data_IF_457082693221
#
_entry.id   IF_457082693221
#
_cell.length_a   1.000
_cell.length_b   1.000
_cell.length_c   1.000
_cell.angle_alpha   90.00
_cell.angle_beta   90.00
_cell.angle_gamma   90.00
#
_symmetry.space_group_name_H-M   'P 1'
#
loop_
_entity.id
_entity.type
_entity.pdbx_description
1 polymer ?
#
# COMPACT_ATOMS: atom_id res chain seq x y z
N UNK A 1 -23.19 15.28 -10.82
CA UNK A 1 -22.07 15.23 -10.75
C UNK A 1 -21.58 14.05 -10.65
N UNK A 2 -20.14 13.62 -11.14
CA UNK A 2 -19.38 12.71 -10.94
C UNK A 2 -18.58 12.55 -9.59
N UNK A 3 -19.07 12.00 -8.49
CA UNK A 3 -18.25 12.36 -7.17
C UNK A 3 -16.66 11.41 -7.32
N UNK A 4 -15.96 12.08 -6.79
CA UNK A 4 -14.27 11.67 -7.29
C UNK A 4 -14.68 10.86 -5.86
N UNK A 5 -14.91 9.17 -6.13
CA UNK A 5 -14.50 8.25 -4.79
C UNK A 5 -13.06 8.12 -4.85
N UNK A 6 -12.85 8.04 -3.51
CA UNK A 6 -11.66 7.39 -3.20
C UNK A 6 -11.06 5.94 -4.16
N UNK A 7 -10.40 6.30 -4.90
CA UNK A 7 -10.28 5.64 -6.09
C UNK A 7 -9.93 4.17 -5.51
N UNK A 8 -10.32 3.26 -6.28
CA UNK A 8 -10.18 1.23 -5.59
C UNK A 8 -8.87 1.05 -4.83
N UNK A 9 -8.38 0.97 -3.87
CA UNK A 9 -7.96 0.09 -3.34
C UNK A 9 -8.54 -1.21 -4.16
N UNK A 10 -8.14 -1.56 -5.36
CA UNK A 10 -8.51 -2.86 -5.45
C UNK A 10 -7.86 -3.78 -5.14
N UNK A 11 -8.18 -4.21 -3.71
CA UNK A 11 -8.11 -5.34 -3.21
C UNK A 11 -8.20 -6.78 -3.72
N UNK A 12 -7.45 -7.34 -3.99
CA UNK A 12 -6.77 -8.32 -4.76
C UNK A 12 -6.50 -9.21 -3.26
N UNK A 13 -6.91 -8.79 -1.94
CA UNK A 13 -6.46 -10.01 -1.01
C UNK A 13 -7.55 -10.71 -1.26
N UNK A 14 -6.49 -12.07 -1.67
CA UNK A 14 -6.91 -13.51 -1.00
C UNK A 14 -6.97 -13.39 0.71
N UNK A 15 -7.67 -13.16 1.23
CA UNK A 15 -7.86 -13.33 2.81
C UNK A 15 -7.75 -14.66 3.36
N UNK A 16 -6.55 -14.77 3.70
CA UNK A 16 -6.33 -15.89 4.82
C UNK A 16 -7.08 -15.43 6.17
N UNK A 17 -7.92 -15.88 6.52
CA UNK A 17 -9.15 -15.69 8.10
C UNK A 17 -7.69 -15.47 8.69
N UNK A 18 -6.98 -14.26 9.35
CA UNK A 18 -6.32 -14.16 9.74
C UNK A 18 -7.15 -13.56 11.09
N UNK A 19 -7.35 -14.96 12.22
CA UNK A 19 -7.81 -14.57 13.85
C UNK A 19 -6.39 -13.54 13.83
N UNK A 20 -6.34 -12.33 13.79
CA UNK A 20 -5.25 -11.17 14.53
C UNK A 20 -5.66 -11.85 15.95
N UNK A 21 -4.92 -11.68 16.89
CA UNK A 21 -4.88 -11.54 18.48
C UNK A 21 -4.96 -10.37 18.81
N UNK A 22 -6.21 -10.27 19.19
CA UNK A 22 -6.62 -8.49 19.78
C UNK A 22 -5.49 -7.96 20.71
N UNK A 23 -5.01 -6.81 20.27
CA UNK A 23 -4.29 -6.74 21.06
C UNK A 23 -4.58 -6.79 23.04
N UNK A 24 -2.97 -7.20 23.35
CA UNK A 24 -3.89 -7.26 24.77
C UNK A 24 -3.82 -6.03 25.66
N UNK A 25 -5.02 -5.85 26.45
CA UNK A 25 -4.93 -4.53 27.35
C UNK A 25 -3.57 -4.65 28.14
N UNK A 26 -3.31 -3.48 27.75
CA UNK A 26 -1.69 -3.39 28.40
C UNK A 26 -1.80 -3.20 30.09
N UNK A 27 -3.25 -2.54 30.58
CA UNK A 27 -3.39 -2.27 31.97
C UNK A 27 -5.01 -2.09 31.73
N UNK A 28 -5.88 -2.63 33.16
CA UNK A 28 -6.91 -2.44 33.34
C UNK A 28 -7.70 -1.58 33.09
N UNK A 29 -9.18 -1.72 32.36
CA UNK A 29 -9.72 -0.32 31.82
C UNK A 29 -9.89 0.88 32.38
N UNK A 30 -9.85 1.86 31.86
CA UNK A 30 -10.15 3.03 32.34
C UNK A 30 -11.40 3.76 32.58
N UNK A 31 -12.41 2.99 31.20
CA UNK A 31 -13.64 2.94 31.56
C UNK A 31 -14.79 2.44 32.90
N UNK A 32 -15.58 3.23 33.47
CA UNK A 32 -16.22 2.29 34.57
C UNK A 32 -17.24 1.39 34.39
N UNK A 33 -17.72 0.86 33.23
CA UNK A 33 -18.73 0.74 32.82
C UNK A 33 -18.34 -1.27 31.86
N UNK A 34 -17.09 -0.92 31.15
CA UNK A 34 -16.55 -1.69 30.23
C UNK A 34 -15.54 -3.00 31.69
N UNK A 35 -16.23 -4.02 31.55
CA UNK A 35 -15.55 -5.06 32.63
C UNK A 35 -14.12 -5.49 31.58
N UNK A 36 -13.27 -5.02 32.72
CA UNK A 36 -11.59 -5.71 31.60
C UNK A 36 -11.59 -7.10 31.17
N UNK A 37 -12.36 -8.04 31.28
CA UNK A 37 -12.34 -9.41 30.19
C UNK A 37 -13.67 -9.38 29.56
N UNK A 38 -14.45 -8.70 29.17
CA UNK A 38 -15.27 -8.67 27.55
C UNK A 38 -15.14 -8.93 26.88
N UNK A 39 -15.50 -9.72 25.86
CA UNK A 39 -15.11 -9.84 24.69
C UNK A 39 -15.07 -8.53 23.48
N UNK A 40 -15.37 -7.51 24.09
CA UNK A 40 -15.46 -5.86 23.42
C UNK A 40 -14.04 -5.08 23.92
N UNK A 41 -14.01 -5.62 25.37
CA UNK A 41 -13.05 -4.31 26.24
C UNK A 41 -12.17 -3.83 25.38
N UNK A 42 -10.96 -4.56 24.83
CA UNK A 42 -9.70 -4.23 24.01
C UNK A 42 -10.26 -3.34 23.07
N UNK A 43 -11.14 -3.84 22.15
CA UNK A 43 -11.67 -2.75 20.80
C UNK A 43 -12.18 -1.60 21.57
N UNK A 44 -13.18 -1.15 22.41
CA UNK A 44 -13.86 -0.56 23.07
C UNK A 44 -12.69 0.50 23.81
N UNK A 45 -11.59 0.22 23.89
CA UNK A 45 -10.36 0.69 24.87
C UNK A 45 -9.78 1.31 23.33
N UNK A 46 -9.19 0.53 22.46
CA UNK A 46 -8.75 1.06 21.13
C UNK A 46 -9.39 2.53 20.30
N UNK A 47 -11.04 1.87 20.36
CA UNK A 47 -11.67 2.92 19.37
C UNK A 47 -11.86 4.36 20.02
N UNK A 48 -11.92 4.14 21.92
CA UNK A 48 -11.75 5.32 22.69
C UNK A 48 -10.23 5.78 22.79
N UNK A 49 -9.11 5.37 22.38
CA UNK A 49 -7.83 6.16 22.52
C UNK A 49 -7.40 7.01 21.49
N UNK A 50 -8.14 5.69 20.41
CA UNK A 50 -7.95 6.61 19.14
C UNK A 50 -8.97 7.82 18.68
N UNK A 51 -9.62 8.41 19.52
CA UNK A 51 -10.77 9.06 19.44
C UNK A 51 -12.39 9.01 18.20
N UNK A 52 -12.27 7.77 17.72
CA UNK A 52 -12.99 6.87 16.49
C UNK A 52 -14.19 6.84 17.71
N UNK A 53 -14.31 6.51 19.04
CA UNK A 53 -15.59 6.30 20.00
C UNK A 53 -15.58 6.98 21.01
N UNK A 54 -16.52 8.04 21.51
CA UNK A 54 -16.52 9.14 22.60
C UNK A 54 -17.30 8.08 24.12
N UNK A 55 -16.70 8.69 25.19
CA UNK A 55 -17.94 8.07 26.17
C UNK A 55 -18.48 9.69 26.16
N UNK A 56 -19.56 8.74 27.42
CA UNK A 56 -20.66 9.62 27.11
C UNK A 56 -20.14 11.22 28.55
N UNK A 57 -19.84 10.76 29.66
CA UNK A 57 -19.20 11.62 30.66
C UNK A 57 -18.14 11.15 31.38
N UNK A 58 -17.23 11.25 30.00
CA UNK A 58 -16.09 11.05 30.12
C UNK A 58 -15.28 9.77 30.46
N UNK A 59 -16.00 8.70 31.43
CA UNK A 59 -15.33 7.60 31.89
C UNK A 59 -16.59 6.33 31.43
N UNK A 60 -17.90 6.47 30.55
CA UNK A 60 -18.66 6.12 30.02
C UNK A 60 -19.06 5.37 29.50
N UNK A 61 -18.56 4.33 28.21
CA UNK A 61 -18.93 4.15 26.92
C UNK A 61 -20.01 3.71 26.58
N UNK A 62 -21.00 3.56 27.47
CA UNK A 62 -22.46 2.64 27.20
C UNK A 62 -22.44 1.37 26.40
N UNK A 63 -21.70 0.06 26.53
CA UNK A 63 -21.50 -0.84 25.88
C UNK A 63 -22.43 -1.61 24.97
N UNK A 64 -23.68 -1.38 25.16
CA UNK A 64 -24.65 -2.22 25.30
C UNK A 64 -26.18 -0.97 24.39
N UNK A 65 -26.02 0.48 24.73
CA UNK A 65 -26.20 1.08 23.93
C UNK A 65 -26.42 1.01 22.68
N UNK A 66 -27.25 1.46 21.65
CA UNK A 66 -27.34 1.34 20.32
C UNK A 66 -26.47 2.18 19.60
N UNK A 67 -25.09 1.81 18.64
CA UNK A 67 -25.03 2.59 17.71
C UNK A 67 -25.76 3.43 16.54
N UNK A 68 -25.24 4.56 16.72
CA UNK A 68 -26.13 6.09 15.35
C UNK A 68 -25.57 6.03 14.24
N UNK A 69 -25.78 6.57 13.06
CA UNK A 69 -25.61 6.89 12.10
C UNK A 69 -24.30 7.88 11.68
N UNK A 70 -24.17 9.07 12.62
CA UNK A 70 -23.53 10.03 12.97
C UNK A 70 -22.48 9.59 14.00
N UNK A 71 -22.57 8.08 15.08
CA UNK A 71 -21.77 8.09 15.68
C UNK A 71 -20.45 6.95 14.47
N UNK A 72 -21.19 6.09 13.43
CA UNK A 72 -19.95 5.32 12.25
C UNK A 72 -19.62 6.50 11.52
N UNK A 73 -20.04 7.58 11.14
CA UNK A 73 -19.53 8.54 10.50
C UNK A 73 -18.21 8.97 11.24
N UNK A 74 -18.87 9.67 12.12
CA UNK A 74 -17.02 10.30 13.07
C UNK A 74 -16.31 9.21 13.15
N UNK A 75 -16.53 8.26 13.43
CA UNK A 75 -15.25 6.81 13.25
C UNK A 75 -14.81 6.76 11.89
N UNK A 76 -15.40 6.84 11.29
CA UNK A 76 -14.67 6.59 10.04
C UNK A 76 -13.85 8.10 9.89
N UNK A 77 -14.86 9.20 9.92
CA UNK A 77 -14.24 10.60 9.56
C UNK A 77 -12.30 10.27 10.74
N UNK A 78 -12.86 9.77 12.25
CA UNK A 78 -11.41 9.59 12.97
C UNK A 78 -10.11 8.55 11.58
N UNK A 79 -10.70 7.54 11.71
CA UNK A 79 -10.10 6.91 11.01
C UNK A 79 -9.24 7.34 9.88
N UNK A 80 -9.43 8.19 8.91
CA UNK A 80 -9.26 8.52 7.70
C UNK A 80 -8.52 9.87 8.03
N UNK A 81 -8.33 10.05 9.60
CA UNK A 81 -7.43 11.36 9.72
C UNK A 81 -7.57 12.65 9.70
N UNK A 82 -9.57 12.62 9.47
CA UNK A 82 -10.02 14.17 9.38
C UNK A 82 -9.91 14.50 8.41
N UNK A 83 -10.43 14.50 6.85
CA UNK A 83 -10.33 14.79 5.96
C UNK A 83 -11.09 16.32 5.31
N UNK A 84 -10.29 17.11 4.80
CA UNK A 84 -11.07 18.25 4.79
C UNK A 84 -12.37 18.25 4.07
N UNK A 85 -13.61 19.09 4.35
CA UNK A 85 -14.65 18.78 3.80
C UNK A 85 -14.93 20.61 3.35
N UNK A 86 -15.58 20.04 1.55
CA UNK A 86 -15.63 21.30 1.04
C UNK A 86 -17.20 21.49 0.38
N UNK A 87 -17.65 22.62 1.08
CA UNK A 87 -19.14 23.11 0.82
C UNK A 87 -19.48 23.80 -0.51
N UNK A 88 -20.16 23.87 -1.22
CA UNK A 88 -20.39 24.52 -2.28
C UNK A 88 -21.55 25.90 -1.84
N UNK A 89 -21.14 27.19 -2.18
CA UNK A 89 -21.67 28.27 -1.44
C UNK A 89 -23.16 28.35 -2.17
N UNK A 90 -24.35 28.67 -2.20
CA UNK A 90 -25.54 29.20 -2.28
C UNK A 90 -25.24 30.38 -2.90
N UNK A 91 -25.16 30.77 -3.98
CA UNK A 91 -24.87 32.29 -4.87
C UNK A 91 -26.60 33.29 -4.43
N UNK A 92 -26.84 34.22 -3.60
CA UNK A 92 -27.99 34.69 -3.52
C UNK A 92 -27.85 35.55 -4.74
N UNK A 93 -28.59 35.76 -5.68
CA UNK A 93 -29.25 36.67 -6.69
C UNK A 93 -30.05 37.42 -5.95
N UNK A 94 -29.89 38.71 -6.05
CA UNK A 94 -30.46 39.74 -5.50
C UNK A 94 -31.39 40.63 -6.21
N UNK A 95 -32.66 39.92 -5.94
CA UNK A 95 -33.79 40.34 -6.65
C UNK A 95 -34.25 42.30 -6.29
N UNK A 96 -33.73 42.85 -7.04
CA UNK A 96 -34.15 44.48 -7.00
C UNK A 96 -34.39 45.14 -5.70
N UNK A 97 -33.26 46.00 -5.87
CA UNK A 97 -33.52 47.29 -5.56
C UNK A 97 -33.82 48.41 -4.50
N UNK A 98 -33.26 48.81 -3.76
CA UNK A 98 -33.38 50.02 -3.00
C UNK A 98 -33.68 49.38 -1.42
N UNK A 99 -32.84 49.27 -0.83
CA UNK A 99 -32.41 50.18 0.25
C UNK A 99 -30.96 50.18 1.03
N UNK A 100 -30.58 51.37 1.21
CA UNK A 100 -29.19 51.52 1.81
C UNK A 100 -29.14 51.54 2.91
N UNK A 101 -28.79 50.83 3.56
CA UNK A 101 -28.40 50.31 5.24
C UNK A 101 -28.74 49.10 5.60
N UNK A 102 -27.34 48.05 5.29
CA UNK A 102 -27.89 46.65 5.94
C UNK A 102 -26.41 46.23 5.35
N UNK A 103 -25.70 45.84 6.97
CA UNK A 103 -24.42 45.08 7.19
C UNK A 103 -24.10 44.04 5.76
N UNK A 104 -22.91 43.86 5.95
CA UNK A 104 -22.31 42.79 4.46
C UNK A 104 -23.15 41.58 5.74
N UNK A 105 -24.00 40.89 4.34
CA UNK A 105 -24.56 39.60 4.37
C UNK A 105 -23.40 38.22 4.67
N UNK A 106 -23.27 37.75 5.64
CA UNK A 106 -22.25 36.55 5.98
C UNK A 106 -23.05 35.30 4.88
N UNK A 107 -22.47 35.10 3.74
CA UNK A 107 -23.19 34.10 2.81
C UNK A 107 -22.92 32.78 3.79
N UNK A 108 -24.25 32.17 4.02
CA UNK A 108 -24.47 31.13 4.99
C UNK A 108 -23.90 29.92 4.19
N UNK A 109 -22.65 28.86 4.54
CA UNK A 109 -23.04 27.59 4.12
C UNK A 109 -23.95 26.96 3.95
N UNK A 110 -24.37 26.42 3.37
CA UNK A 110 -26.01 25.62 3.84
C UNK A 110 -25.21 23.89 3.58
N UNK A 111 -25.94 22.76 4.80
CA UNK A 111 -25.86 22.10 4.62
C UNK A 111 -26.91 20.83 3.46
N UNK A 112 -26.41 19.75 2.84
CA UNK A 112 -27.19 19.04 1.75
C UNK A 112 -28.61 18.25 2.72
N UNK A 113 -28.21 18.26 4.42
CA UNK A 113 -29.47 17.47 4.89
C UNK A 113 -30.03 18.47 6.24
N UNK A 114 -31.78 18.40 5.96
CA UNK A 114 -32.32 19.63 6.71
C UNK A 114 -32.14 19.29 8.43
N UNK A 115 -31.12 18.05 8.87
CA UNK A 115 -31.83 18.11 10.19
C UNK A 115 -29.67 17.64 10.29
N UNK A 116 -29.34 18.28 9.56
CA UNK A 116 -27.71 18.70 10.05
C UNK A 116 -27.19 19.86 10.12
N UNK A 117 -27.15 20.31 11.62
CA UNK A 117 -26.81 21.65 11.84
C UNK A 117 -24.88 21.64 11.68
N UNK A 118 -24.35 22.68 11.08
CA UNK A 118 -23.14 22.65 10.62
C UNK A 118 -22.08 22.97 11.58
N UNK A 119 -22.62 23.78 13.12
CA UNK A 119 -21.80 24.10 14.22
C UNK A 119 -22.04 22.80 15.21
N UNK A 120 -22.86 21.47 14.66
CA UNK A 120 -22.42 20.11 15.25
C UNK A 120 -21.11 19.61 14.86
N UNK A 121 -20.37 19.43 15.99
CA UNK A 121 -19.15 18.38 15.95
C UNK A 121 -19.03 17.37 15.44
N UNK A 122 -20.29 16.33 14.69
CA UNK A 122 -20.11 15.64 14.06
C UNK A 122 -20.79 15.80 12.70
N UNK A 123 -20.70 17.31 12.02
CA UNK A 123 -21.42 17.78 10.72
C UNK A 123 -20.31 17.54 9.70
N UNK A 124 -18.96 17.47 9.94
CA UNK A 124 -17.68 17.45 9.15
C UNK A 124 -17.35 16.03 8.95
N UNK A 125 -17.96 14.92 9.65
CA UNK A 125 -18.02 13.66 9.50
C UNK A 125 -18.99 12.99 8.60
N UNK A 126 -20.20 13.54 8.70
CA UNK A 126 -21.44 13.00 7.93
C UNK A 126 -21.31 13.70 6.84
N UNK A 127 -21.20 14.85 6.04
CA UNK A 127 -20.64 15.54 5.17
C UNK A 127 -19.28 15.01 4.35
N UNK A 128 -17.95 14.68 5.01
CA UNK A 128 -17.49 13.90 4.67
C UNK A 128 -18.21 12.54 4.00
N UNK A 129 -19.00 11.58 4.81
CA UNK A 129 -18.53 10.50 4.32
C UNK A 129 -20.25 10.45 3.22
N UNK A 130 -20.80 11.36 3.14
CA UNK A 130 -21.54 11.67 2.17
C UNK A 130 -21.18 11.92 0.82
N UNK A 131 -19.70 12.87 0.83
CA UNK A 131 -18.82 13.09 0.00
C UNK A 131 -18.45 12.40 -1.17
N UNK A 132 -17.96 11.57 -0.05
CA UNK A 132 -16.91 10.41 -0.77
C UNK A 132 -18.34 8.75 -0.80
N UNK A 133 -19.50 9.20 -0.49
CA UNK A 133 -20.57 8.04 -1.12
C UNK A 133 -20.51 6.74 -0.24
N UNK A 134 -20.07 6.78 1.61
CA UNK A 134 -19.85 6.00 2.13
C UNK A 134 -21.12 6.00 2.98
N UNK A 135 -22.15 7.20 3.34
CA UNK A 135 -23.28 7.03 3.67
C UNK A 135 -24.43 7.72 2.45
N UNK A 136 -25.80 7.28 2.83
CA UNK A 136 -26.82 8.08 1.90
C UNK A 136 -27.53 8.92 3.23
N UNK A 137 -27.92 9.43 2.93
CA UNK A 137 -29.25 10.60 3.23
C UNK A 137 -30.78 9.83 2.63
N UNK A 138 -32.01 10.01 3.68
CA UNK A 138 -33.73 9.82 3.01
C UNK A 138 -33.69 10.46 2.30
N UNK A 139 -35.06 9.65 1.54
CA UNK A 139 -35.83 10.99 0.25
C UNK A 139 -36.05 11.82 1.07
N UNK A 140 -36.54 12.34 2.22
CA UNK A 140 -37.17 13.56 2.78
C UNK A 140 -36.33 14.28 3.18
N UNK A 141 -34.88 14.20 2.49
CA UNK A 141 -33.78 15.26 2.94
C UNK A 141 -33.07 15.21 4.23
N UNK A 142 -33.39 14.20 5.24
CA UNK A 142 -32.99 14.34 6.43
C UNK A 142 -31.75 12.83 6.35
N UNK A 143 -30.80 13.50 6.74
CA UNK A 143 -29.66 12.25 7.20
C UNK A 143 -30.02 11.18 8.64
N UNK A 144 -30.71 11.71 9.69
CA UNK A 144 -31.03 11.06 10.77
C UNK A 144 -29.87 10.70 11.35
N UNK A 145 -28.91 11.70 12.09
CA UNK A 145 -27.57 11.64 12.88
C UNK A 145 -28.15 10.39 14.18
N UNK A 146 -28.75 10.64 14.70
CA UNK A 146 -29.42 9.71 15.39
C UNK A 146 -29.92 8.32 15.74
N UNK A 147 -30.34 8.15 14.39
CA UNK A 147 -30.76 6.63 14.04
C UNK A 147 -29.88 5.85 14.09
N UNK A 148 -30.55 4.68 15.00
CA UNK A 148 -29.86 3.34 15.10
C UNK A 148 -29.05 2.61 13.74
N UNK A 149 -28.27 2.57 13.43
CA UNK A 149 -27.88 1.56 12.37
C UNK A 149 -27.54 0.30 12.73
N UNK A 150 -28.46 -0.62 11.87
CA UNK A 150 -28.31 -2.22 11.56
C UNK A 150 -27.09 -2.57 11.46
N UNK A 151 -27.15 -3.58 11.57
CA UNK A 151 -25.61 -4.67 11.74
C UNK A 151 -25.43 -4.74 10.01
N UNK A 152 -26.62 -4.90 9.26
CA UNK A 152 -26.51 -5.17 7.49
C UNK A 152 -25.75 -3.65 7.12
N UNK A 153 -26.14 -2.61 7.16
CA UNK A 153 -26.13 -1.56 6.79
C UNK A 153 -24.67 -1.07 7.30
N UNK A 154 -24.25 -1.35 8.81
CA UNK A 154 -22.65 -1.01 8.95
C UNK A 154 -22.06 -2.12 8.36
N UNK A 155 -22.38 -3.15 7.73
CA UNK A 155 -21.27 -3.74 6.90
C UNK A 155 -21.05 -3.17 5.53
N UNK A 156 -22.34 -3.08 4.71
CA UNK A 156 -22.31 -2.04 3.69
C UNK A 156 -21.44 -0.89 3.64
N UNK A 157 -21.74 0.29 4.92
CA UNK A 157 -21.35 1.32 5.05
C UNK A 157 -19.25 0.98 5.01
N UNK A 158 -18.71 -0.24 6.02
CA UNK A 158 -17.33 -0.86 5.84
C UNK A 158 -16.74 -1.05 4.30
N UNK A 159 -18.42 -1.54 3.34
CA UNK A 159 -17.85 -1.94 2.64
C UNK A 159 -17.67 -0.78 1.25
N UNK A 160 -18.21 -0.20 1.03
CA UNK A 160 -18.09 0.62 0.16
C UNK A 160 -16.97 1.59 0.46
N UNK A 161 -16.62 1.55 1.24
CA UNK A 161 -15.03 2.90 1.66
C UNK A 161 -13.82 1.68 1.06
N UNK A 162 -13.88 1.05 0.68
CA UNK A 162 -13.08 -0.14 0.20
C UNK A 162 -13.04 -0.71 -1.51
N UNK A 163 -14.08 0.04 -2.12
CA UNK A 163 -14.85 0.01 -3.38
C UNK A 163 -15.12 -0.83 -3.58
N UNK A 164 -15.98 -1.22 -2.90
CA UNK A 164 -17.06 -2.78 -3.11
C UNK A 164 -16.33 -3.99 -3.44
N UNK A 165 -15.54 -4.70 -2.64
CA UNK A 165 -14.86 -6.04 -2.70
C UNK A 165 -15.56 -7.14 -2.75
N UNK A 166 -15.51 -8.09 -4.45
CA UNK A 166 -16.65 -9.33 -3.98
C UNK A 166 -15.86 -9.81 -3.30
N UNK A 167 -16.54 -10.50 -2.37
CA UNK A 167 -16.12 -12.44 -1.73
C UNK A 167 -16.51 -13.34 -2.69
N UNK A 168 -15.63 -14.39 -2.81
CA UNK A 168 -15.45 -15.25 -3.27
C UNK A 168 -16.31 -16.94 -3.04
N UNK A 169 -16.54 -16.35 -1.22
CA UNK A 169 -17.27 -17.07 -0.54
C UNK A 169 -18.27 -16.68 0.23
N UNK A 170 -19.90 -17.81 0.34
CA UNK A 170 -20.94 -17.38 0.95
C UNK A 170 -20.85 -17.29 2.75
N UNK A 171 -21.07 -16.29 3.14
CA UNK A 171 -20.80 -16.39 4.83
C UNK A 171 -22.03 -17.53 5.35
N UNK A 172 -21.22 -18.53 6.35
CA UNK A 172 -22.08 -19.45 6.94
C UNK A 172 -23.17 -19.60 7.73
N UNK A 173 -24.08 -18.17 7.63
CA UNK A 173 -24.77 -17.61 8.81
C UNK A 173 -25.89 -18.18 8.68
N UNK A 174 -26.72 -18.75 9.60
CA UNK A 174 -27.56 -19.63 9.93
C UNK A 174 -29.02 -19.11 9.25
N UNK A 175 -29.22 -17.62 9.52
CA UNK A 175 -30.25 -16.65 8.68
C UNK A 175 -30.09 -15.84 7.86
N UNK A 176 -28.84 -16.29 7.09
CA UNK A 176 -28.16 -15.79 5.37
C UNK A 176 -29.81 -15.56 4.77
N UNK A 177 -30.73 -16.11 4.32
CA UNK A 177 -31.72 -15.87 3.75
C UNK A 177 -32.42 -14.23 4.25
N UNK A 178 -32.32 -14.14 5.39
CA UNK A 178 -32.98 -12.85 6.17
C UNK A 178 -32.07 -11.61 6.01
N UNK A 179 -30.88 -11.64 5.42
CA UNK A 179 -30.01 -10.76 4.84
C UNK A 179 -30.71 -10.08 3.72
N UNK A 180 -31.12 -8.82 3.48
CA UNK A 180 -31.53 -7.95 2.33
C UNK A 180 -30.27 -8.08 0.65
N UNK A 181 -30.87 -8.34 -0.16
CA UNK A 181 -29.94 -8.65 -1.75
C UNK A 181 -29.50 -7.53 -1.70
N UNK A 182 -29.89 -6.20 -1.38
CA UNK A 182 -28.99 -5.31 -1.61
C UNK A 182 -27.56 -5.61 -0.29
N UNK A 183 -27.57 -5.96 0.82
CA UNK A 183 -26.43 -6.09 1.41
C UNK A 183 -25.84 -7.49 1.83
N UNK A 184 -26.37 -8.24 0.62
CA UNK A 184 -25.53 -9.51 0.90
C UNK A 184 -24.32 -9.85 0.51
N UNK A 185 -23.64 -8.84 -0.58
CA UNK A 185 -22.02 -8.61 -0.46
C UNK A 185 -21.44 -8.22 0.29
N UNK A 186 -21.89 -7.29 0.70
CA UNK A 186 -20.64 -6.52 1.53
C UNK A 186 -21.16 -7.28 3.04
N UNK A 187 -22.32 -8.38 3.47
CA UNK A 187 -21.91 -9.24 4.58
C UNK A 187 -20.88 -10.36 4.61
N UNK A 188 -21.12 -10.73 3.16
CA UNK A 188 -20.00 -12.12 2.88
C UNK A 188 -19.22 -11.43 2.68
N UNK A 189 -18.57 -10.24 1.96
CA UNK A 189 -17.30 -9.79 2.31
C UNK A 189 -16.84 -9.44 3.89
N UNK A 190 -17.44 -8.81 4.47
CA UNK A 190 -17.32 -8.36 6.36
C UNK A 190 -17.04 -10.16 6.86
N UNK A 191 -18.00 -10.84 6.40
CA UNK A 191 -17.67 -12.40 7.18
C UNK A 191 -16.14 -12.70 6.98
N UNK A 192 -15.80 -13.03 5.36
CA UNK A 192 -15.02 -13.56 5.09
C UNK A 192 -13.74 -12.83 5.47
N UNK A 193 -13.74 -11.44 5.09
CA UNK A 193 -11.94 -11.13 6.06
C UNK A 193 -12.25 -11.07 7.59
N UNK A 194 -13.17 -11.57 8.34
CA UNK A 194 -13.32 -11.52 9.56
C UNK A 194 -13.64 -10.35 10.52
N UNK A 195 -14.32 -9.28 9.63
CA UNK A 195 -14.73 -8.29 10.35
C UNK A 195 -16.25 -8.95 11.15
N UNK A 196 -16.69 -9.53 10.30
CA UNK A 196 -18.13 -9.90 11.74
C UNK A 196 -18.21 -11.23 11.54
N UNK A 197 -18.44 -11.95 12.62
CA UNK A 197 -18.26 -13.56 13.31
C UNK A 197 -19.96 -13.92 13.16
N UNK A 198 -20.83 -13.20 13.46
CA UNK A 198 -21.88 -13.43 14.08
C UNK A 198 -22.16 -13.15 15.24
N UNK A 199 -23.14 -13.81 15.75
CA UNK A 199 -23.87 -13.94 16.94
C UNK A 199 -24.43 -15.58 17.35
N UNK A 200 -24.14 -15.83 18.82
CA UNK A 200 -24.93 -17.06 19.38
C UNK A 200 -25.90 -17.26 18.25
N UNK A 201 -25.41 -18.59 18.47
CA UNK A 201 -26.45 -19.82 17.10
C UNK A 201 -26.37 -19.45 15.69
N UNK A 202 -24.90 -18.67 15.21
CA UNK A 202 -24.29 -18.61 14.14
C UNK A 202 -25.13 -17.60 13.27
N UNK A 203 -25.59 -16.40 14.00
CA UNK A 203 -26.70 -15.77 13.29
C UNK A 203 -26.15 -14.36 13.03
N UNK A 204 -26.85 -13.92 11.65
CA UNK A 204 -25.56 -12.88 11.49
C UNK A 204 -26.71 -11.57 12.11
N UNK A 205 -27.97 -11.61 12.35
CA UNK A 205 -29.24 -10.76 12.57
C UNK A 205 -28.93 -9.45 11.64
N UNK A 206 -29.69 -9.49 10.38
CA UNK A 206 -29.24 -8.35 9.69
C UNK A 206 -30.32 -6.78 10.18
N UNK A 207 -30.95 -6.99 10.14
CA UNK A 207 -32.03 -5.65 10.76
C UNK A 207 -31.68 -5.73 12.23
N UNK A 208 -31.34 -6.20 12.95
CA UNK A 208 -30.85 -6.37 14.56
C UNK A 208 -29.77 -4.56 14.35
N UNK A 209 -30.28 -3.86 15.50
CA UNK A 209 -29.41 -2.22 15.66
C UNK A 209 -28.02 -3.10 16.29
N UNK A 210 -26.78 -2.73 15.58
CA UNK A 210 -25.46 -2.62 16.12
C UNK A 210 -25.74 -2.17 17.48
N UNK A 211 -25.09 -2.43 18.36
CA UNK A 211 -24.66 -1.89 20.26
C UNK A 211 -23.50 -1.18 20.09
N UNK A 212 -23.00 -0.21 20.85
CA UNK A 212 -21.53 0.89 20.71
C UNK A 212 -20.50 -0.72 21.22
N UNK A 213 -20.62 -1.86 21.98
CA UNK A 213 -19.91 -2.84 21.87
C UNK A 213 -19.49 -3.69 20.41
N UNK A 214 -20.37 -4.10 19.86
CA UNK A 214 -20.71 -4.59 18.50
C UNK A 214 -19.73 -3.34 17.35
N UNK A 215 -20.16 -2.09 16.99
CA UNK A 215 -19.57 -1.37 16.70
C UNK A 215 -18.22 -0.99 16.85
N UNK A 216 -17.79 -1.25 18.14
CA UNK A 216 -15.75 -0.84 18.44
C UNK A 216 -15.33 -2.10 17.94
N UNK A 217 -15.46 -3.51 18.03
CA UNK A 217 -15.25 -4.49 17.65
C UNK A 217 -14.76 -4.66 15.99
N UNK A 218 -15.83 -4.18 15.04
CA UNK A 218 -15.94 -4.66 13.46
C UNK A 218 -15.34 -2.92 13.65
N UNK A 219 -14.89 -1.78 13.95
CA UNK A 219 -14.19 -1.09 13.89
C UNK A 219 -12.67 -0.59 13.36
N UNK A 220 -12.49 -1.69 15.12
CA UNK A 220 -11.18 -1.61 15.50
C UNK A 220 -10.40 -2.86 14.46
N UNK A 221 -11.34 -4.10 14.11
CA UNK A 221 -10.78 -5.14 13.18
C UNK A 221 -10.80 -3.98 11.69
N UNK A 222 -11.57 -3.32 11.01
CA UNK A 222 -11.81 -2.91 10.09
C UNK A 222 -10.27 -1.86 9.67
N UNK A 223 -9.97 -0.90 11.02
CA UNK A 223 -8.77 -0.17 10.88
C UNK A 223 -7.63 -0.57 10.90
N UNK A 224 -7.65 -2.35 11.84
CA UNK A 224 -6.05 -2.87 12.01
C UNK A 224 -5.83 -3.85 10.65
N UNK A 225 -7.10 -4.06 9.57
CA UNK A 225 -7.10 -4.82 8.74
C UNK A 225 -6.55 -4.15 7.39
N UNK A 226 -7.31 -3.18 7.39
CA UNK A 226 -7.12 -2.26 6.35
C UNK A 226 -6.81 -0.87 6.51
N UNK A 227 -6.85 0.26 7.43
CA UNK A 227 -6.07 1.53 7.40
C UNK A 227 -4.92 1.55 8.21
N UNK A 228 -4.93 1.24 9.57
CA UNK A 228 -3.46 1.31 10.35
C UNK A 228 -3.05 -0.11 10.59
N UNK A 229 -2.98 -1.07 9.52
CA UNK A 229 -2.07 -2.39 9.82
C UNK A 229 -0.76 -2.39 10.65
N UNK A 230 -1.18 -3.14 12.15
CA UNK A 230 0.18 -2.96 12.26
C UNK A 230 1.06 -3.68 11.76
N UNK A 231 2.30 -2.92 11.64
CA UNK A 231 3.34 -3.83 11.28
C UNK A 231 4.14 -5.04 12.38
N UNK A 232 3.63 -6.26 11.36
CA UNK A 232 4.01 -7.41 12.11
C UNK A 232 5.91 -7.32 12.22
N UNK A 233 6.00 -7.54 13.38
CA UNK A 233 7.40 -7.89 13.66
C UNK A 233 7.90 -8.69 12.22
N UNK A 234 8.62 -8.67 11.55
CA UNK A 234 9.02 -9.28 10.62
C UNK A 234 9.87 -10.39 11.22
N UNK A 235 10.07 -11.61 10.42
CA UNK A 235 10.59 -13.18 10.85
C UNK A 235 12.27 -12.95 10.41
N UNK A 236 13.22 -13.43 10.74
CA UNK A 236 14.49 -13.36 11.02
C UNK A 236 14.55 -13.29 9.05
N UNK A 237 15.86 -12.30 8.91
CA UNK A 237 15.75 -12.47 7.24
C UNK A 237 17.02 -13.41 6.95
N UNK A 238 16.39 -14.30 5.84
CA UNK A 238 16.83 -15.96 5.47
C UNK A 238 18.14 -15.13 5.05
N UNK A 239 19.01 -16.30 5.85
CA UNK A 239 20.04 -16.12 5.73
C UNK A 239 21.22 -16.71 3.97
N UNK A 240 22.15 -16.46 3.70
CA UNK A 240 22.28 -16.92 2.58
C UNK A 240 22.99 -18.22 2.78
N UNK A 241 22.22 -19.09 1.51
CA UNK A 241 22.64 -20.46 1.74
C UNK A 241 23.19 -21.29 0.38
N UNK A 242 23.94 -19.84 -0.57
CA UNK A 242 24.40 -20.39 -1.62
C UNK A 242 25.90 -21.05 -1.12
N UNK A 243 25.91 -22.05 -1.96
CA UNK A 243 27.51 -22.39 -1.80
C UNK A 243 28.90 -21.70 -2.21
N UNK A 244 29.25 -21.30 -1.66
CA UNK A 244 30.74 -20.32 -2.09
C UNK A 244 31.68 -21.16 -3.54
N UNK A 245 31.85 -22.50 -2.83
CA UNK A 245 32.78 -23.59 -3.84
C UNK A 245 32.00 -23.44 -4.72
N UNK A 246 30.59 -23.57 -4.76
CA UNK A 246 30.26 -23.44 -6.54
C UNK A 246 29.93 -22.66 -7.37
N UNK A 247 30.44 -21.33 -7.24
CA UNK A 247 30.56 -20.14 -8.08
C UNK A 247 31.77 -20.27 -8.58
N UNK A 248 31.49 -20.52 -10.17
CA UNK A 248 32.95 -20.70 -10.94
C UNK A 248 32.77 -19.54 -12.03
N UNK A 249 33.60 -19.79 -12.63
CA UNK A 249 33.90 -18.05 -14.02
C UNK A 249 33.89 -19.48 -15.12
N UNK A 250 33.07 -18.95 -15.76
CA UNK A 250 33.03 -19.65 -17.31
C UNK A 250 32.92 -18.71 -18.43
N UNK A 251 33.64 -18.72 -19.87
CA UNK A 251 33.79 -17.61 -20.70
C UNK A 251 33.70 -16.49 -20.12
N UNK A 252 34.35 -16.08 -19.24
CA UNK A 252 34.53 -14.39 -18.49
C UNK A 252 33.11 -14.09 -17.79
N UNK A 253 32.53 -14.50 -17.66
CA UNK A 253 31.33 -14.62 -16.70
C UNK A 253 31.60 -15.30 -15.29
N UNK A 254 30.53 -14.80 -13.99
CA UNK A 254 30.60 -15.54 -12.71
C UNK A 254 29.35 -16.52 -13.32
N UNK A 255 29.19 -17.55 -12.81
CA UNK A 255 28.38 -18.85 -12.88
C UNK A 255 28.18 -19.40 -11.67
N UNK A 256 27.11 -20.30 -11.55
CA UNK A 256 26.90 -21.17 -10.08
C UNK A 256 26.72 -22.63 -10.53
N UNK A 257 27.05 -23.03 -9.92
CA UNK A 257 26.94 -24.87 -10.39
C UNK A 257 25.81 -25.19 -8.80
N UNK A 258 25.54 -24.60 -8.52
CA UNK A 258 24.39 -25.10 -6.92
C UNK A 258 23.48 -26.00 -7.59
N UNK A 259 22.12 -25.74 -6.79
CA UNK A 259 20.55 -26.52 -7.35
C UNK A 259 20.23 -25.14 -7.59
N UNK A 260 20.86 -24.29 -7.31
CA UNK A 260 19.81 -22.53 -7.81
C UNK A 260 20.18 -22.28 -9.51
N UNK A 261 19.23 -21.78 -10.03
CA UNK A 261 19.52 -21.31 -11.40
C UNK A 261 20.58 -20.47 -11.49
N UNK A 262 21.27 -19.88 -12.47
CA UNK A 262 22.40 -19.51 -13.21
C UNK A 262 22.16 -19.11 -14.23
N UNK A 263 21.68 -17.51 -14.58
CA UNK A 263 21.45 -16.50 -15.51
C UNK A 263 22.51 -15.45 -15.57
N UNK A 264 23.56 -15.27 -16.67
CA UNK A 264 24.10 -14.39 -16.64
C UNK A 264 23.57 -13.05 -17.25
N UNK A 265 24.02 -11.79 -16.48
CA UNK A 265 23.36 -10.38 -16.72
C UNK A 265 24.17 -9.46 -16.99
N UNK A 266 23.35 -8.13 -17.24
CA UNK A 266 24.34 -6.82 -17.53
C UNK A 266 22.82 -5.78 -16.97
N UNK A 267 23.60 -4.56 -16.37
CA UNK A 267 22.47 -3.63 -16.61
C UNK A 267 23.03 -2.30 -16.95
N UNK A 268 22.58 -1.48 -17.63
CA UNK A 268 22.67 -0.46 -18.40
C UNK A 268 21.85 0.79 -18.05
N UNK A 269 22.41 1.57 -18.54
CA UNK A 269 21.57 3.11 -19.14
C UNK A 269 22.16 3.73 -19.85
N UNK A 270 21.82 5.67 -19.88
CA UNK A 270 22.46 5.83 -21.14
C UNK A 270 24.02 6.27 -20.52
N UNK A 271 24.54 5.98 -19.46
CA UNK A 271 25.72 5.76 -19.29
C UNK A 271 26.79 4.28 -20.37
N UNK A 272 26.25 3.70 -21.01
CA UNK A 272 26.49 2.92 -22.01
C UNK A 272 26.78 3.14 -23.56
N UNK A 273 25.86 4.06 -23.87
CA UNK A 273 25.41 4.99 -25.10
C UNK A 273 25.33 3.68 -25.73
N UNK A 274 25.24 3.70 -27.06
CA UNK A 274 25.14 3.14 -28.33
C UNK A 274 25.46 1.64 -27.90
N UNK A 275 24.77 0.62 -27.82
CA UNK A 275 24.90 -0.69 -27.18
C UNK A 275 24.39 -1.44 -28.24
N UNK A 276 25.10 -2.54 -29.19
CA UNK A 276 25.13 -3.72 -30.12
C UNK A 276 24.66 -5.38 -29.00
N UNK A 277 23.33 -4.76 -29.04
CA UNK A 277 22.26 -5.99 -28.49
C UNK A 277 22.99 -7.55 -29.15
N UNK A 278 22.92 -7.17 -30.41
CA UNK A 278 23.45 -8.78 -31.06
C UNK A 278 24.50 -9.38 -30.80
N UNK A 279 25.76 -8.71 -30.34
CA UNK A 279 26.62 -8.89 -29.80
C UNK A 279 26.71 -9.25 -28.42
N UNK A 280 25.69 -8.77 -27.75
CA UNK A 280 25.44 -8.98 -26.20
C UNK A 280 24.87 -10.27 -25.72
N UNK A 281 23.66 -10.29 -26.71
CA UNK A 281 23.37 -11.89 -26.62
C UNK A 281 24.31 -12.97 -27.01
N UNK A 282 25.19 -12.50 -28.69
CA UNK A 282 26.48 -13.68 -28.78
C UNK A 282 27.21 -13.81 -27.79
N UNK A 283 27.55 -13.02 -26.79
CA UNK A 283 28.66 -13.38 -25.62
C UNK A 283 27.45 -14.28 -24.85
N UNK A 284 26.83 -14.28 -24.54
CA UNK A 284 26.13 -15.39 -23.65
C UNK A 284 25.32 -14.75 -22.62
N UNK A 285 24.98 -14.04 -22.49
CA UNK A 285 24.07 -12.69 -21.75
C UNK A 285 23.03 -13.27 -21.76
N UNK A 286 21.86 -13.46 -20.90
CA UNK A 286 20.75 -14.30 -20.60
C UNK A 286 19.77 -12.82 -20.32
N UNK A 287 19.83 -11.90 -19.96
CA UNK A 287 18.91 -11.17 -19.09
C UNK A 287 19.92 -9.98 -19.20
N UNK A 288 18.89 -8.52 -19.17
CA UNK A 288 19.29 -7.01 -19.12
C UNK A 288 18.35 -6.31 -18.19
N UNK A 289 19.08 -5.81 -17.36
CA UNK A 289 18.40 -4.78 -16.64
C UNK A 289 18.45 -3.55 -16.93
N UNK A 290 17.62 -2.58 -17.10
CA UNK A 290 17.57 -1.56 -18.08
C UNK A 290 17.20 -0.13 -17.18
N UNK A 291 18.10 0.74 -16.96
CA UNK A 291 17.11 1.99 -16.59
C UNK A 291 16.41 2.47 -17.17
N UNK A 292 15.02 2.68 -16.65
CA UNK A 292 13.88 3.43 -17.49
C UNK A 292 13.92 4.77 -16.98
N UNK A 293 14.16 4.98 -15.87
CA UNK A 293 14.39 6.76 -15.54
C UNK A 293 14.87 6.47 -14.02
N UNK A 294 15.07 8.00 -13.38
CA UNK A 294 15.72 8.53 -12.02
C UNK A 294 14.83 9.42 -11.99
N UNK A 295 15.09 9.55 -10.53
CA UNK A 295 14.67 11.21 -9.94
C UNK A 295 15.93 12.07 -9.50
N UNK A 296 15.62 13.23 -9.93
CA UNK A 296 16.97 13.98 -10.05
C UNK A 296 17.68 14.83 -8.32
N UNK A 297 18.74 14.43 -8.11
CA UNK A 297 19.45 14.80 -7.03
C UNK A 297 19.27 16.48 -6.19
N UNK A 298 18.70 16.90 -6.83
CA UNK A 298 18.60 18.22 -6.78
C UNK A 298 16.76 19.15 -6.51
N UNK A 299 16.24 19.12 -7.11
CA UNK A 299 14.92 19.93 -7.52
C UNK A 299 13.95 18.59 -7.71
N UNK A 300 14.17 16.95 -7.64
CA UNK A 300 13.56 15.82 -7.41
C UNK A 300 12.67 15.67 -8.69
N UNK A 301 13.08 16.38 -10.04
CA UNK A 301 12.61 15.80 -11.46
C UNK A 301 12.25 14.78 -12.00
N UNK A 302 11.64 13.60 -12.00
CA UNK A 302 10.94 12.48 -12.96
C UNK A 302 12.21 12.41 -14.06
N UNK A 303 13.08 11.72 -14.33
CA UNK A 303 13.60 12.27 -16.11
C UNK A 303 13.27 10.25 -15.95
N UNK A 304 13.08 10.49 -18.01
CA UNK A 304 13.40 9.17 -18.93
C UNK A 304 14.82 8.84 -18.92
N UNK A 305 15.10 7.79 -18.90
CA UNK A 305 16.90 8.03 -19.23
C UNK A 305 16.83 7.61 -20.84
N UNK A 306 17.76 8.16 -21.22
CA UNK A 306 18.05 8.74 -22.67
C UNK A 306 18.28 7.55 -23.75
N UNK A 307 18.53 6.26 -23.43
CA UNK A 307 18.43 5.10 -24.07
C UNK A 307 17.61 4.06 -23.60
N UNK A 308 16.69 4.02 -22.53
CA UNK A 308 15.88 3.36 -22.09
C UNK A 308 14.85 2.72 -23.19
N UNK A 309 14.21 3.23 -24.31
CA UNK A 309 13.48 2.82 -25.40
C UNK A 309 14.26 2.24 -26.12
N UNK A 310 15.86 2.48 -26.59
CA UNK A 310 16.68 1.82 -27.68
C UNK A 310 17.39 0.73 -26.84
N UNK A 311 17.19 0.68 -25.75
CA UNK A 311 17.82 -0.26 -24.91
C UNK A 311 16.93 -1.68 -25.05
N UNK A 312 15.67 -0.99 -24.17
CA UNK A 312 14.25 -2.25 -24.12
C UNK A 312 14.37 -2.69 -25.41
N UNK A 313 13.87 -2.00 -26.76
CA UNK A 313 13.25 -2.47 -27.86
C UNK A 313 14.46 -4.12 -28.46
N UNK A 314 15.79 -3.17 -28.08
CA UNK A 314 16.85 -4.08 -28.86
C UNK A 314 17.21 -5.29 -28.24
N UNK A 315 17.64 -5.57 -26.66
CA UNK A 315 17.54 -6.63 -25.82
C UNK A 315 16.06 -7.34 -26.12
N UNK A 316 15.14 -6.93 -26.11
CA UNK A 316 13.99 -7.79 -26.64
C UNK A 316 13.87 -8.66 -27.57
N UNK A 317 14.32 -7.39 -28.37
CA UNK A 317 14.34 -8.39 -30.33
C UNK A 317 15.47 -9.22 -30.59
N UNK A 318 16.17 -8.75 -29.21
CA UNK A 318 17.60 -10.38 -29.41
C UNK A 318 17.60 -11.06 -28.33
N UNK A 319 16.45 -11.19 -28.02
CA UNK A 319 15.77 -12.44 -27.21
C UNK A 319 16.53 -12.63 -25.56
N UNK A 320 16.82 -11.85 -24.75
CA UNK A 320 16.84 -11.45 -23.86
C UNK A 320 15.80 -11.22 -23.18
N UNK A 321 16.03 -11.96 -21.77
CA UNK A 321 14.76 -11.42 -21.39
C UNK A 321 15.25 -10.23 -20.33
N UNK A 322 14.17 -9.16 -20.08
CA UNK A 322 14.33 -8.17 -19.97
C UNK A 322 13.56 -7.73 -17.83
N UNK A 323 14.33 -6.82 -17.12
CA UNK A 323 13.86 -6.59 -16.26
C UNK A 323 14.38 -5.03 -15.90
N UNK A 324 13.51 -4.12 -15.55
CA UNK A 324 13.35 -2.80 -15.55
C UNK A 324 13.93 -2.39 -14.03
N UNK A 325 14.67 -1.26 -13.79
CA UNK A 325 15.02 -0.24 -12.65
C UNK A 325 14.77 1.39 -12.77
N UNK A 326 14.02 1.87 -11.66
CA UNK A 326 14.14 3.30 -11.57
C UNK A 326 15.00 3.94 -10.52
N UNK A 327 15.92 4.60 -10.98
CA UNK A 327 16.83 5.21 -10.13
C UNK A 327 16.27 6.54 -9.12
N UNK A 328 15.87 5.82 -7.69
CA UNK A 328 15.29 6.88 -7.25
C UNK A 328 15.89 7.47 -6.49
N UNK A 329 15.50 8.99 -5.76
CA UNK A 329 15.65 9.79 -4.44
C UNK A 329 14.69 10.18 -4.19
N UNK A 330 13.73 9.55 -3.91
CA UNK A 330 12.54 9.59 -3.47
C UNK A 330 13.24 10.03 -1.67
N UNK A 331 11.91 11.16 -0.91
CA UNK A 331 12.20 11.06 0.50
C UNK A 331 11.04 11.06 1.30
N UNK A 332 9.69 11.06 0.19
CA UNK A 332 8.39 10.54 1.07
C UNK A 332 8.16 9.29 0.26
N UNK A 333 7.04 8.69 0.76
CA UNK A 333 6.15 7.96 -0.02
C UNK A 333 5.59 8.22 -0.98
N UNK A 334 5.13 9.66 -0.98
CA UNK A 334 4.31 10.35 -1.85
C UNK A 334 5.42 9.88 -3.43
N UNK A 335 6.66 10.43 -3.17
CA UNK A 335 7.52 10.79 -4.03
C UNK A 335 8.11 9.24 -4.99
N UNK A 336 7.82 7.88 -4.15
CA UNK A 336 8.16 6.70 -4.42
C UNK A 336 7.06 6.12 -4.89
N UNK A 337 5.95 7.02 -4.70
CA UNK A 337 3.89 6.48 -5.38
C UNK A 337 4.18 7.50 -6.91
N UNK A 338 4.96 8.18 -7.21
CA UNK A 338 5.13 9.04 -8.58
C UNK A 338 5.97 8.55 -9.51
N UNK A 339 7.18 7.97 -8.59
CA UNK A 339 8.29 7.38 -9.96
C UNK A 339 7.91 6.00 -9.79
N UNK A 340 7.07 4.92 -9.11
CA UNK A 340 6.29 3.76 -9.99
C UNK A 340 6.03 3.60 -10.60
N UNK A 341 4.38 4.60 -10.83
CA UNK A 341 3.32 5.18 -11.35
C UNK A 341 3.93 5.89 -12.86
N UNK A 342 4.92 6.31 -12.77
CA UNK A 342 5.38 6.84 -13.96
C UNK A 342 6.67 5.97 -14.32
N UNK A 343 7.20 4.80 -13.92
CA UNK A 343 7.85 4.17 -14.42
C UNK A 343 6.82 2.78 -15.39
N UNK A 344 5.59 2.75 -14.64
CA UNK A 344 4.68 1.44 -15.60
C UNK A 344 4.30 2.29 -16.73
N UNK A 345 4.01 3.68 -16.71
CA UNK A 345 3.53 4.05 -18.05
C UNK A 345 4.59 4.19 -19.12
N UNK A 346 5.95 4.13 -18.59
CA UNK A 346 7.03 4.19 -19.60
C UNK A 346 7.43 2.52 -20.24
N UNK A 347 6.51 1.84 -19.28
CA UNK A 347 7.04 0.03 -19.41
C UNK A 347 5.86 -0.49 -20.08
N UNK A 348 4.92 -0.10 -20.26
CA UNK A 348 3.26 -0.29 -21.17
C UNK A 348 3.93 -0.68 -22.54
N UNK A 349 3.35 -1.86 -22.58
CA UNK A 349 3.39 -2.49 -23.74
C UNK A 349 4.78 -3.56 -24.38
N UNK A 350 5.65 -3.76 -23.33
CA UNK A 350 7.03 -3.85 -23.42
C UNK A 350 6.73 -5.18 -22.36
N UNK A 351 7.68 -6.56 -22.84
CA UNK A 351 7.33 -7.86 -22.74
C UNK A 351 8.53 -7.82 -21.45
N UNK A 352 8.10 -7.42 -20.19
CA UNK A 352 9.07 -7.57 -18.87
C UNK A 352 8.84 -8.59 -18.43
N UNK A 353 9.75 -9.66 -18.41
CA UNK A 353 9.77 -11.11 -18.09
C UNK A 353 10.85 -10.93 -16.76
N UNK A 354 11.78 -10.08 -16.40
CA UNK A 354 12.35 -10.22 -14.98
C UNK A 354 11.81 -8.75 -14.09
N UNK A 355 12.61 -8.71 -12.55
CA UNK A 355 11.94 -7.42 -12.14
C UNK A 355 11.71 -6.73 -12.50
N UNK A 356 11.23 -5.71 -11.59
CA UNK A 356 10.77 -3.79 -11.87
C UNK A 356 11.61 -3.40 -10.99
N UNK A 357 12.62 -2.63 -10.53
CA UNK A 357 13.45 -2.57 -9.14
C UNK A 357 13.18 -1.08 -8.80
N UNK A 358 13.21 -1.18 -7.19
CA UNK A 358 13.68 0.53 -6.89
C UNK A 358 14.86 0.24 -6.59
N UNK A 359 15.74 1.18 -7.16
CA UNK A 359 17.19 1.17 -6.68
C UNK A 359 17.41 2.73 -6.43
N UNK A 360 17.57 2.59 -4.79
CA UNK A 360 17.94 3.54 -3.94
C UNK A 360 18.90 4.12 -3.42
N UNK A 361 20.27 4.63 -3.73
CA UNK A 361 21.55 4.92 -3.82
C UNK A 361 21.73 6.33 -2.73
N UNK A 362 22.41 6.16 -1.72
CA UNK A 362 23.29 7.40 -1.25
C UNK A 362 23.82 7.98 -2.02
N UNK A 363 23.45 9.54 -2.52
CA UNK A 363 24.52 10.02 -3.26
C UNK A 363 25.35 11.00 -2.27
N UNK A 364 27.07 10.76 -2.56
CA UNK A 364 27.55 11.30 -1.22
C UNK A 364 27.94 13.22 -1.68
N UNK A 365 26.78 13.54 -2.55
CA UNK A 365 27.09 14.86 -2.49
C UNK A 365 26.06 15.71 -1.83
N UNK A 366 27.16 16.97 -1.30
CA UNK A 366 26.26 17.75 -0.01
C UNK A 366 25.26 18.72 -0.36
N UNK A 367 24.88 18.90 -1.37
CA UNK A 367 23.63 18.93 -2.00
C UNK A 367 22.03 18.09 -2.30
N UNK A 368 22.78 16.74 -2.15
CA UNK A 368 21.78 15.08 -2.66
C UNK A 368 20.57 15.55 -1.79
N UNK A 369 19.56 15.69 -2.35
CA UNK A 369 18.02 15.25 -1.62
C UNK A 369 18.17 14.47 -0.48
N UNK A 370 19.04 12.97 -0.93
CA UNK A 370 18.50 11.88 -0.20
C UNK A 370 19.69 11.74 1.13
N UNK A 371 21.02 12.36 1.43
CA UNK A 371 21.80 12.46 1.88
C UNK A 371 21.17 12.60 3.59
N UNK A 372 20.47 13.18 3.65
CA UNK A 372 20.09 13.16 5.66
C UNK A 372 18.73 12.29 5.05
N UNK A 373 18.21 11.49 4.39
CA UNK A 373 17.27 10.61 4.61
C UNK A 373 17.55 9.06 5.54
N UNK A 374 16.89 9.06 6.29
CA UNK A 374 16.99 7.95 7.77
C UNK A 374 16.67 6.17 6.62
N UNK A 375 16.85 5.09 7.16
CA UNK A 375 16.32 4.22 6.56
C UNK A 375 15.15 3.80 6.75
N UNK A 376 14.59 4.21 8.04
CA UNK A 376 13.03 4.24 7.88
C UNK A 376 11.89 4.35 6.50
N UNK A 377 12.35 5.67 6.13
CA UNK A 377 12.19 6.45 5.20
C UNK A 377 12.17 5.56 3.81
N UNK A 378 13.46 5.36 3.75
CA UNK A 378 14.04 4.22 2.71
C UNK A 378 13.22 3.46 2.26
N UNK A 379 13.03 2.55 3.57
CA UNK A 379 12.25 1.59 3.33
C UNK A 379 10.76 1.35 3.16
N UNK A 380 10.10 2.87 3.65
CA UNK A 380 8.97 3.02 3.63
C UNK A 380 8.23 2.98 1.87
N UNK A 381 9.53 4.33 1.46
CA UNK A 381 9.17 4.70 0.02
C UNK A 381 9.32 3.27 -0.68
N UNK A 382 10.19 2.01 -0.43
CA UNK A 382 10.57 0.98 -1.04
C UNK A 382 9.45 -0.12 -1.01
N UNK A 383 8.82 -0.11 0.32
CA UNK A 383 7.23 -0.84 0.01
C UNK A 383 6.39 -0.07 -0.56
N UNK A 384 6.29 0.81 -0.70
CA UNK A 384 4.77 1.60 -1.79
C UNK A 384 5.50 1.36 -2.84
N UNK A 385 6.78 1.86 -3.60
CA UNK A 385 6.99 1.15 -4.75
C UNK A 385 6.90 -0.19 -5.52
N UNK A 386 7.09 -0.87 -4.37
CA UNK A 386 6.85 -2.32 -4.48
C UNK A 386 5.54 -3.03 -4.64
N UNK A 387 4.41 -2.23 -3.40
CA UNK A 387 3.13 -2.52 -3.59
C UNK A 387 2.57 -2.30 -5.21
N UNK A 388 3.14 -0.73 -5.56
CA UNK A 388 2.19 -0.48 -6.81
C UNK A 388 2.83 -1.81 -7.91
N UNK A 389 3.57 -1.95 -8.22
CA UNK A 389 4.10 -2.59 -9.10
C UNK A 389 3.87 -3.82 -9.39
N UNK A 390 3.79 -4.68 -7.87
CA UNK A 390 3.14 -5.53 -7.66
C UNK A 390 1.50 -6.06 -8.04
N UNK A 391 1.27 -4.68 -7.55
CA UNK A 391 -0.52 -4.27 -7.97
C UNK A 391 -0.85 -4.08 -9.54
N UNK A 392 0.27 -3.69 -10.43
CA UNK A 392 0.19 -3.61 -11.74
C UNK A 392 0.52 -5.15 -12.53
N UNK A 393 0.92 -6.00 -11.70
CA UNK A 393 1.16 -7.44 -11.76
C UNK A 393 2.39 -7.80 -12.46
N UNK A 394 3.32 -6.73 -11.88
CA UNK A 394 5.01 -7.14 -12.48
C UNK A 394 5.45 -7.58 -11.06
N UNK A 395 6.93 -8.16 -11.29
CA UNK A 395 7.67 -8.99 -9.96
C UNK A 395 8.55 -7.56 -9.64
N UNK A 396 7.95 -7.07 -8.45
CA UNK A 396 8.58 -6.01 -8.00
C UNK A 396 10.49 -6.80 -7.54
N UNK A 397 11.14 -5.62 -7.15
CA UNK A 397 12.13 -5.99 -6.67
C UNK A 397 13.30 -4.90 -5.52
N UNK A 398 13.72 -4.74 -4.85
CA UNK A 398 14.73 -3.74 -4.10
C UNK A 398 16.02 -4.50 -4.07
N UNK A 399 16.74 -3.33 -4.33
CA UNK A 399 18.63 -2.96 -4.86
C UNK A 399 19.37 -2.10 -3.47
N UNK A 400 19.92 -2.60 -3.23
CA UNK A 400 21.09 -2.51 -2.45
C UNK A 400 22.65 -3.22 -2.26
N UNK A 401 23.27 -2.22 -1.23
CA UNK A 401 24.88 -2.77 -0.75
C UNK A 401 24.92 -3.36 0.19
N UNK A 402 25.89 -3.96 0.42
CA UNK A 402 25.66 -4.63 1.99
C UNK A 402 26.50 -3.32 3.24
N UNK A 403 26.68 -2.20 2.76
CA UNK A 403 27.10 -0.94 3.48
C UNK A 403 26.21 0.00 3.63
N UNK A 404 24.89 0.01 2.79
CA UNK A 404 23.67 0.25 3.24
C UNK A 404 22.94 -0.11 3.71
N UNK A 405 22.85 -1.37 3.80
CA UNK A 405 21.84 -2.88 4.95
C UNK A 405 22.43 -2.71 6.26
N UNK A 406 23.96 -3.09 6.51
CA UNK A 406 24.20 -3.26 7.80
C UNK A 406 24.60 -1.88 8.23
N UNK A 407 24.07 -0.53 7.54
CA UNK A 407 24.23 0.63 8.50
C UNK A 407 22.84 0.69 8.11
N UNK A 408 21.76 0.61 7.82
CA UNK A 408 20.55 0.40 8.30
C UNK A 408 20.00 1.94 7.33
N UNK A 409 20.48 1.58 6.37
CA UNK A 409 20.03 2.76 5.45
C UNK A 409 18.63 1.98 4.16
N UNK A 410 18.59 0.71 4.78
CA UNK A 410 17.48 -0.10 3.87
C UNK A 410 17.32 -1.01 5.02
N UNK A 411 16.32 -1.00 5.38
CA UNK A 411 15.87 -2.47 6.42
C UNK A 411 14.96 -3.67 5.46
N UNK A 412 15.66 -4.46 5.33
CA UNK A 412 15.52 -5.94 4.65
C UNK A 412 14.75 -6.49 5.93
N UNK A 413 14.95 -6.37 6.89
CA UNK A 413 13.34 -7.83 7.19
C UNK A 413 12.21 -7.13 7.11
N UNK A 414 11.83 -6.17 6.82
CA UNK A 414 10.34 -5.16 6.49
C UNK A 414 10.04 -5.61 4.76
N UNK A 415 11.42 -6.06 4.01
CA UNK A 415 11.15 -5.53 2.47
C UNK A 415 11.15 -7.60 2.11
N UNK A 416 10.70 -8.61 3.12
CA UNK A 416 10.99 -9.62 2.75
C UNK A 416 10.23 -10.58 2.00
N UNK A 417 9.09 -9.50 1.92
CA UNK A 417 8.00 -9.97 0.43
C UNK A 417 8.56 -9.85 -0.82
N UNK A 418 9.69 -9.90 -0.85
CA UNK A 418 10.03 -9.28 -2.38
C UNK A 418 11.40 -9.46 -2.47
N UNK A 419 12.15 -9.62 -3.89
CA UNK A 419 13.37 -10.47 -4.04
C UNK A 419 14.11 -9.06 -3.79
N UNK A 420 15.24 -9.40 -3.79
CA UNK A 420 16.76 -8.57 -3.38
C UNK A 420 17.87 -8.41 -4.34
N UNK A 421 18.23 -7.67 -5.10
CA UNK A 421 19.57 -7.51 -5.70
C UNK A 421 20.47 -7.32 -5.06
N UNK A 422 21.94 -7.51 -4.37
CA UNK A 422 22.54 -7.61 -3.53
C UNK A 422 23.39 -6.64 -5.25
N UNK A 423 23.86 -5.54 -4.69
CA UNK A 423 25.43 -4.62 -4.89
C UNK A 423 26.35 -4.87 -4.57
N UNK A 424 27.15 -5.86 -4.66
CA UNK A 424 28.67 -6.33 -3.82
C UNK A 424 29.68 -6.58 -4.68
N UNK A 425 30.37 -5.53 -5.21
CA UNK A 425 31.56 -6.03 -5.50
C UNK A 425 33.21 -6.48 -5.49
N UNK A 426 32.83 -7.89 -5.61
CA UNK A 426 34.01 -8.69 -4.97
C UNK A 426 35.38 -8.54 -6.06
N UNK A 427 36.41 -8.86 -5.62
CA UNK A 427 37.90 -8.98 -6.12
C UNK A 427 37.99 -10.20 -6.32
N UNK A 428 38.94 -10.62 -7.81
CA UNK A 428 39.13 -12.04 -7.92
C UNK A 428 38.13 -13.24 -8.27
N UNK A 429 37.14 -12.61 -8.40
CA UNK A 429 35.67 -13.33 -8.90
C UNK A 429 35.83 -14.16 -7.39
N UNK A 430 36.05 -13.56 -6.21
CA UNK A 430 35.57 -14.92 -4.60
C UNK A 430 34.40 -13.93 -4.81
N UNK A 431 33.49 -15.18 -4.35
CA UNK A 431 31.81 -15.03 -4.07
C UNK A 431 31.58 -13.94 -3.04
N UNK A 432 30.57 -13.34 -2.54
CA UNK A 432 30.18 -12.36 -1.51
C UNK A 432 29.86 -12.88 -0.36
N UNK A 433 30.64 -12.64 0.89
CA UNK A 433 30.42 -12.71 2.11
C UNK A 433 29.37 -11.90 2.83
N UNK A 434 27.92 -11.62 1.55
CA UNK A 434 27.20 -11.48 2.15
C UNK A 434 26.17 -12.23 2.54
N UNK A 435 25.80 -11.72 4.23
CA UNK A 435 24.69 -12.82 5.46
C UNK A 435 23.30 -13.13 4.77
N UNK A 436 23.01 -12.48 3.90
CA UNK A 436 21.64 -12.90 3.75
C UNK A 436 21.25 -13.32 2.22
N UNK A 437 20.21 -13.91 2.20
CA UNK A 437 19.75 -14.59 0.84
C UNK A 437 19.69 -13.35 -0.03
N UNK A 438 20.24 -13.58 -1.51
CA UNK A 438 19.64 -12.78 -2.55
C UNK A 438 19.59 -13.68 -3.79
N UNK A 439 18.30 -12.95 -4.53
CA UNK A 439 17.56 -13.25 -5.69
C UNK A 439 18.93 -13.35 -6.84
N UNK A 440 19.24 -11.87 -6.40
CA UNK A 440 20.40 -11.17 -8.03
C UNK A 440 21.48 -10.61 -7.38
N UNK A 441 22.76 -11.06 -8.03
CA UNK A 441 23.82 -10.31 -7.64
C UNK A 441 24.78 -9.24 -8.83
N UNK A 442 24.89 -8.06 -8.42
CA UNK A 442 25.43 -7.60 -9.27
C UNK A 442 27.32 -7.33 -8.52
N UNK A 443 27.85 -8.47 -9.15
CA UNK A 443 29.46 -8.62 -8.78
C UNK A 443 30.28 -7.90 -9.24
N UNK A 444 30.14 -6.99 -10.61
CA UNK A 444 31.02 -6.13 -10.78
C UNK A 444 30.42 -4.68 -11.13
N UNK A 445 30.97 -3.49 -11.06
CA UNK A 445 31.07 -2.62 -12.09
C UNK A 445 32.11 -1.97 -13.13
N UNK A 446 32.76 -3.11 -13.50
CA UNK A 446 33.91 -2.94 -14.42
C UNK A 446 34.26 -3.88 -15.57
N UNK A 447 33.03 -4.59 -15.68
CA UNK A 447 32.91 -5.69 -16.80
C UNK A 447 33.16 -5.29 -18.26
N UNK A 448 32.87 -5.74 -18.81
CA UNK A 448 33.45 -5.73 -20.36
C UNK A 448 32.78 -7.18 -21.50
N UNK A 449 31.79 -6.88 -21.99
CA UNK A 449 31.22 -7.82 -22.96
C UNK A 449 30.84 -6.93 -24.08
N UNK A 450 31.07 -7.86 -25.43
CA UNK A 450 30.97 -7.45 -26.59
C UNK A 450 30.03 -7.14 -26.80
N UNK A 451 29.65 -6.04 -27.72
CA UNK A 451 28.62 -4.75 -27.79
C UNK A 451 28.77 -3.36 -27.15
N UNK A 452 29.22 -3.94 -26.00
CA UNK A 452 29.16 -2.37 -25.17
C UNK A 452 30.39 -1.68 -25.11
N UNK A 453 30.12 -0.56 -25.23
CA UNK A 453 31.81 -0.18 -25.73
C UNK A 453 32.77 0.42 -24.23
N UNK A 454 31.68 0.44 -23.26
CA UNK A 454 32.62 1.16 -21.93
C UNK A 454 32.11 -0.18 -20.98
N UNK A 455 32.80 0.49 -19.80
CA UNK A 455 32.46 -0.53 -18.98
C UNK A 455 31.04 -0.73 -18.73
N UNK A 456 30.82 -2.27 -17.71
CA UNK A 456 29.37 -2.14 -17.78
C UNK A 456 29.16 -3.17 -16.30
N UNK A 457 27.92 -3.13 -15.33
CA UNK A 457 27.69 -3.92 -14.16
C UNK A 457 27.64 -5.39 -14.94
N UNK A 458 27.87 -6.09 -13.99
CA UNK A 458 27.80 -7.46 -14.74
C UNK A 458 27.00 -8.13 -13.16
N UNK A 459 25.77 -9.33 -13.60
CA UNK A 459 24.68 -9.94 -13.13
C UNK A 459 24.76 -11.38 -12.67
N UNK A 460 24.65 -11.97 -11.94
CA UNK A 460 24.54 -12.87 -11.50
C UNK A 460 22.83 -13.13 -10.94
N UNK A 461 21.91 -13.67 -11.88
CA UNK A 461 20.65 -13.77 -11.35
C UNK A 461 20.50 -15.90 -11.37
N UNK A 462 19.62 -15.49 -9.54
CA UNK A 462 20.00 -17.28 -9.03
C UNK A 462 18.58 -17.79 -8.81
N UNK A 463 17.69 -17.40 -9.47
CA UNK A 463 16.77 -17.42 -9.56
C UNK A 463 15.60 -17.81 -10.93
N UNK A 464 14.37 -18.58 -10.85
CA UNK A 464 13.75 -18.40 -12.13
C UNK A 464 12.33 -17.70 -11.94
N UNK A 465 12.23 -16.36 -12.68
CA UNK A 465 11.01 -15.95 -12.55
C UNK A 465 9.55 -16.68 -13.21
N UNK A 466 9.82 -17.21 -13.50
CA UNK A 466 8.71 -17.60 -14.43
C UNK A 466 7.78 -18.92 -13.34
N UNK A 467 8.15 -18.80 -11.93
CA UNK A 467 7.65 -19.81 -10.86
C UNK A 467 7.12 -18.95 -9.67
N UNK A 468 7.57 -17.35 -10.00
CA UNK A 468 7.63 -16.57 -8.80
C UNK A 468 6.13 -16.30 -8.72
N UNK A 469 5.61 -15.88 -7.14
CA UNK A 469 4.45 -15.95 -6.37
C UNK A 469 3.44 -16.94 -6.76
N UNK A 470 3.94 -18.31 -7.67
CA UNK A 470 2.92 -19.69 -7.76
C UNK A 470 2.94 -20.62 -6.74
N UNK A 471 3.44 -19.67 -5.83
CA UNK A 471 2.78 -21.19 -4.22
C UNK A 471 1.23 -20.98 -3.39
#
# INVERSE_FOLDING_TARGET
MKHKTLRSLAAGLLAVAMTLPLPASAAGTKLSDVPENSWYTAAVEYCWEKGMMEATDALEFLPEAPLTRAMVAAALYQIYDRPQVSLEQEEFESGTEEDEDLDQQDQALTSPFSDVDLDDPDANAILWAWQEGLVTGYDDGRFGPDDKVTREQLAVILWHTLGEPLSQVAAPFADRKSIASWSIDAVEWAWSVGLISGKPGNLFDPTGTATRAQGAVILMNYDLSFIHVPETEPGPIPSNDYDSGRFVVKNGFLTYTGDAPSYIGVDVSSHQKQIDWTQVAGAGVDFAMIRAGYRGYTVGSINKDAYFDYNIQNALRNGLEVGVYFFSQATTEEEAREEALQLLEWIEGYDITYPVVFDWEEVSDSDSRTKDTDGETVTKCAKVFCDIIEEAGYIPMTYGSPSKIYAGGLDLAQLQDWPFWLAHYTTGWVPTSFRYHYHMWQYSSSGTVPGIPVKVDLNLCLTDWSDWGKN
#
